data_IF_507419632296
#
_entry.id   IF_507419632296
#
_cell.length_a   1.000
_cell.length_b   1.000
_cell.length_c   1.000
_cell.angle_alpha   90.00
_cell.angle_beta   90.00
_cell.angle_gamma   90.00
#
_symmetry.space_group_name_H-M   'P 1'
#
loop_
_entity.id
_entity.type
_entity.pdbx_description
1 polymer ?
#
# COMPACT_ATOMS: atom_id res chain seq x y z
N UNK A 1 3.01 -2.62 1.15
CA UNK A 1 3.82 -1.43 1.90
C UNK A 1 3.13 -0.10 1.72
N UNK A 2 3.14 0.49 3.46
CA UNK A 2 2.07 2.08 3.15
C UNK A 2 3.11 3.17 2.47
N UNK A 3 1.53 4.30 1.77
CA UNK A 3 2.14 5.18 1.07
C UNK A 3 1.38 6.14 2.11
N UNK A 4 1.34 6.21 3.30
CA UNK A 4 1.30 7.28 4.62
C UNK A 4 -0.18 6.26 4.83
N UNK A 5 -1.24 7.12 5.46
CA UNK A 5 -2.08 6.64 6.42
C UNK A 5 -3.19 6.69 5.57
N UNK A 6 -3.72 6.67 4.36
CA UNK A 6 -4.31 7.10 3.61
C UNK A 6 -4.29 6.00 2.59
N UNK A 7 -3.20 5.34 2.44
CA UNK A 7 -3.26 4.46 1.18
C UNK A 7 -2.20 3.52 1.28
N UNK A 8 -2.23 2.48 0.62
CA UNK A 8 -0.93 1.42 0.68
C UNK A 8 -1.35 0.51 -0.79
N UNK A 9 0.56 0.33 -1.13
CA UNK A 9 0.03 -0.75 -2.26
C UNK A 9 0.80 -2.17 -1.45
N UNK A 10 -0.33 -3.22 -2.20
CA UNK A 10 0.00 -4.24 -2.05
C UNK A 10 0.41 -5.50 -2.91
N UNK A 11 0.52 -6.30 -2.62
CA UNK A 11 1.88 -7.25 -3.63
C UNK A 11 1.12 -8.70 -4.07
N UNK A 12 0.35 -8.88 -4.68
CA UNK A 12 -0.05 -10.58 -5.18
C UNK A 12 0.37 -11.34 -5.34
N UNK A 13 2.02 -10.57 -6.70
CA UNK A 13 2.41 -11.49 -7.28
C UNK A 13 3.65 -10.84 -7.58
N UNK A 14 4.51 -11.43 -7.74
CA UNK A 14 6.33 -10.05 -8.44
C UNK A 14 5.86 -9.65 -8.89
N UNK A 15 5.08 -9.52 -9.62
CA UNK A 15 4.91 -8.87 -11.38
C UNK A 15 3.04 -8.05 -11.43
N UNK A 16 2.43 -8.30 -10.00
CA UNK A 16 0.78 -7.87 -9.87
C UNK A 16 1.05 -6.67 -8.27
N UNK A 17 0.88 -5.58 -8.81
CA UNK A 17 0.32 -5.34 -7.54
C UNK A 17 -1.05 -4.37 -7.44
N UNK A 18 -1.48 -3.63 -6.25
CA UNK A 18 -2.48 -2.96 -6.20
C UNK A 18 -2.69 -1.80 -5.21
N UNK A 19 -3.14 -0.61 -5.71
CA UNK A 19 -2.95 0.46 -4.46
C UNK A 19 -4.48 0.30 -4.24
N UNK A 20 -4.64 0.05 -2.73
CA UNK A 20 -5.75 0.36 -1.98
C UNK A 20 -5.76 1.77 -1.64
N UNK A 21 -6.75 2.06 -1.37
CA UNK A 21 -6.95 3.55 -1.09
C UNK A 21 -8.04 3.49 0.11
N UNK A 22 -7.88 4.15 1.29
CA UNK A 22 -8.99 3.78 2.68
C UNK A 22 -9.86 4.90 2.72
N UNK A 23 -10.89 4.00 3.48
CA UNK A 23 -12.20 5.34 3.59
C UNK A 23 -11.53 6.09 4.60
N UNK A 24 -10.53 7.19 4.84
CA UNK A 24 -10.69 7.91 5.95
C UNK A 24 -8.88 7.87 6.53
N UNK A 25 -8.48 8.79 6.91
CA UNK A 25 -6.89 8.54 7.38
C UNK A 25 -7.22 7.14 9.02
N UNK A 26 -6.07 6.02 8.51
CA UNK A 26 -5.92 5.09 8.82
C UNK A 26 -4.59 5.32 10.48
N UNK A 27 -4.71 5.76 11.43
CA UNK A 27 -3.30 5.67 12.43
C UNK A 27 -2.46 5.28 12.46
N UNK A 28 -2.92 3.52 12.04
CA UNK A 28 -1.84 3.19 13.14
C UNK A 28 -1.04 2.29 11.44
N UNK A 29 -1.71 2.47 10.41
CA UNK A 29 -0.93 1.58 9.12
C UNK A 29 0.36 2.17 8.76
N UNK A 30 0.54 3.34 9.47
CA UNK A 30 2.23 4.10 9.00
C UNK A 30 3.32 3.04 9.86
N UNK A 31 2.77 3.02 11.19
CA UNK A 31 3.88 2.13 12.19
C UNK A 31 3.57 0.77 12.22
N UNK A 32 2.62 0.40 11.86
CA UNK A 32 2.58 -1.04 11.83
C UNK A 32 3.33 -2.24 10.71
N UNK A 33 3.99 -3.22 11.54
CA UNK A 33 5.09 -4.19 10.94
C UNK A 33 4.09 -4.71 10.09
N UNK A 34 2.96 -5.70 10.21
CA UNK A 34 2.28 -6.41 9.76
C UNK A 34 0.58 -6.09 9.45
N UNK A 35 0.02 -6.46 8.54
CA UNK A 35 -1.13 -5.82 7.63
C UNK A 35 -2.64 -7.35 7.76
N UNK A 36 -2.99 -7.19 7.75
CA UNK A 36 -4.37 -7.77 7.71
C UNK A 36 -5.66 -7.60 6.52
N UNK A 37 -5.40 -8.24 5.60
CA UNK A 37 -6.75 -8.14 4.95
C UNK A 37 -8.04 -9.20 5.10
N UNK A 38 -9.39 -8.38 5.34
CA UNK A 38 -10.52 -9.17 5.10
C UNK A 38 -10.85 -9.54 3.63
N UNK A 39 -11.27 -10.59 3.15
CA UNK A 39 -11.66 -10.86 2.09
C UNK A 39 -12.79 -12.23 1.93
N UNK A 40 -14.30 -12.00 1.23
CA UNK A 40 -15.01 -12.79 1.01
C UNK A 40 -14.41 -14.16 -0.47
N UNK A 41 -14.35 -15.09 0.68
CA UNK A 41 -14.66 -15.93 -0.92
C UNK A 41 -12.45 -15.85 -1.75
N UNK A 42 -12.41 -15.60 -0.71
CA UNK A 42 -10.45 -15.31 -1.41
C UNK A 42 -10.31 -14.25 -2.06
N UNK A 43 -11.16 -13.07 -2.24
CA UNK A 43 -11.63 -11.57 -3.03
C UNK A 43 -11.56 -10.68 -2.23
N UNK A 44 -10.81 -9.69 -2.14
CA UNK A 44 -10.89 -8.33 -1.85
C UNK A 44 -11.43 -7.60 -2.57
N UNK A 45 -12.95 -7.18 -2.19
CA UNK A 45 -13.67 -5.90 -2.45
C UNK A 45 -13.86 -4.15 -1.87
N UNK A 46 -13.54 -3.46 -2.53
CA UNK A 46 -13.92 -2.38 -2.24
C UNK A 46 -15.22 -1.96 -1.63
N UNK A 47 -15.00 -1.52 -0.32
CA UNK A 47 -16.27 -0.66 0.55
C UNK A 47 -16.72 -1.61 1.24
N UNK A 48 -16.42 -2.97 1.03
CA UNK A 48 -16.65 -4.12 1.70
C UNK A 48 -15.54 -4.43 2.83
N UNK A 49 -14.44 -4.42 1.92
CA UNK A 49 -13.25 -5.30 3.06
C UNK A 49 -12.58 -4.31 3.43
N UNK A 50 -11.91 -4.54 4.78
CA UNK A 50 -11.31 -3.48 5.57
C UNK A 50 -9.10 -3.94 5.71
N UNK A 51 -8.69 -2.81 5.62
CA UNK A 51 -7.11 -3.09 6.26
C UNK A 51 -7.16 -2.85 8.19
N UNK A 52 -6.65 -4.16 8.35
CA UNK A 52 -6.56 -4.43 9.20
C UNK A 52 -4.77 -4.46 10.02
N UNK A 53 -4.32 -3.28 10.63
CA UNK A 53 -2.90 -3.08 10.68
C UNK A 53 -2.93 -4.41 12.06
N UNK A 54 -1.54 -5.01 12.47
CA UNK A 54 -1.26 -6.12 13.38
C UNK A 54 -0.38 -4.74 13.70
N UNK A 55 -0.44 -4.24 15.36
CA UNK A 55 0.06 -3.97 16.27
C UNK A 55 0.19 -4.98 17.37
N UNK A 56 1.41 -5.15 17.99
CA UNK A 56 1.67 -6.03 19.45
C UNK A 56 1.28 -4.78 20.68
N UNK A 57 1.10 -3.84 20.30
CA UNK A 57 0.85 -3.16 21.89
C UNK A 57 -0.37 -1.98 21.76
N UNK A 58 -1.04 -1.99 20.55
CA UNK A 58 -2.12 -1.43 20.39
C UNK A 58 -3.86 -2.04 19.84
N UNK A 59 -4.18 -1.40 20.16
CA UNK A 59 -5.97 -1.78 19.51
C UNK A 59 -6.14 -1.63 17.83
N UNK A 60 -6.02 -2.73 17.36
CA UNK A 60 -6.19 -2.92 15.80
C UNK A 60 -7.26 -2.40 15.37
N UNK A 61 -7.73 -1.41 15.35
CA UNK A 61 -8.65 -0.41 14.20
C UNK A 61 -8.85 -0.90 13.00
N UNK A 62 -9.81 -1.47 12.62
CA UNK A 62 -10.36 -1.71 11.11
C UNK A 62 -10.10 -0.12 10.44
N UNK A 63 -9.86 -0.29 8.72
CA UNK A 63 -9.82 0.69 7.69
C UNK A 63 -10.69 0.14 6.93
N UNK A 64 -12.09 1.07 6.56
CA UNK A 64 -12.59 0.12 5.29
C UNK A 64 -11.60 0.59 3.76
N UNK A 65 -11.64 -0.37 2.89
CA UNK A 65 -11.05 -0.14 1.68
C UNK A 65 -12.40 1.17 0.60
N UNK A 66 -11.86 1.92 0.21
CA UNK A 66 -12.33 2.88 -0.35
C UNK A 66 -12.83 2.34 -1.90
N UNK A 67 -11.36 1.69 -2.62
CA UNK A 67 -11.11 2.06 -3.68
C UNK A 67 -10.00 0.77 -3.69
N UNK A 68 -9.54 0.13 -4.90
CA UNK A 68 -8.84 -0.83 -5.49
C UNK A 68 -8.71 -0.30 -6.96
N UNK A 69 -7.11 0.14 -6.88
CA UNK A 69 -6.80 0.04 -8.53
C UNK A 69 -5.82 -0.78 -8.82
N UNK A 70 -5.30 -1.15 -10.11
CA UNK A 70 -4.01 -2.12 -10.19
C UNK A 70 -2.68 -0.70 -10.80
N UNK A 71 -2.19 -1.69 -10.23
CA UNK A 71 -0.46 -0.40 -9.93
C UNK A 71 0.06 -1.14 -11.71
N UNK A 72 -0.06 -0.28 -13.03
CA UNK A 72 1.83 -0.71 -13.61
C UNK A 72 3.22 -0.48 -12.88
N UNK A 73 3.58 -1.78 -12.11
CA UNK A 73 4.93 -2.22 -11.74
C UNK A 73 6.05 -1.84 -12.68
N UNK A 74 5.74 -2.00 -14.07
CA UNK A 74 7.08 -1.59 -15.10
C UNK A 74 6.89 -0.18 -15.24
N UNK A 75 6.00 0.48 -15.36
CA UNK A 75 6.26 2.03 -15.32
C UNK A 75 6.59 2.41 -14.24
N UNK A 76 6.47 2.40 -12.68
CA UNK A 76 6.89 2.19 -11.36
C UNK A 76 8.31 2.14 -11.37
N UNK A 77 8.75 0.87 -12.20
CA UNK A 77 10.23 0.56 -11.87
C UNK A 77 11.05 1.85 -12.86
N UNK A 78 10.61 1.70 -14.05
CA UNK A 78 11.36 2.55 -15.19
C UNK A 78 11.23 4.14 -13.98
N UNK A 79 10.24 4.51 -13.42
CA UNK A 79 10.33 5.74 -12.95
C UNK A 79 11.55 5.84 -11.86
N UNK A 80 11.28 5.03 -10.78
CA UNK A 80 11.94 4.88 -10.29
C UNK A 80 13.77 4.86 -10.32
N UNK A 81 14.19 4.33 -11.68
CA UNK A 81 15.81 4.06 -12.18
C UNK A 81 15.93 5.27 -12.63
N UNK A 82 14.60 6.46 -13.81
CA UNK A 82 15.24 7.28 -13.89
C UNK A 82 15.50 8.26 -13.02
N UNK A 83 14.65 8.23 -12.20
CA UNK A 83 14.91 9.12 -10.85
C UNK A 83 15.98 8.65 -10.24
N UNK A 84 16.82 8.12 -9.61
CA UNK A 84 18.00 7.18 -9.17
C UNK A 84 19.16 7.99 -10.06
N UNK A 85 19.43 8.29 -11.56
CA UNK A 85 19.91 8.13 -12.20
C UNK A 85 20.42 9.80 -12.04
N UNK A 86 18.95 10.63 -11.98
CA UNK A 86 19.04 11.66 -11.85
C UNK A 86 19.47 12.62 -10.62
N UNK A 87 19.01 11.66 -9.53
CA UNK A 87 20.05 12.40 -8.22
C UNK A 87 21.52 11.78 -8.46
N UNK A 88 22.00 11.39 -8.74
CA UNK A 88 23.56 10.61 -8.96
C UNK A 88 24.23 11.32 -9.99
N UNK A 89 23.48 12.07 -11.02
CA UNK A 89 24.07 12.92 -11.32
C UNK A 89 23.78 13.98 -11.24
N UNK A 90 23.18 14.46 -10.79
CA UNK A 90 23.09 15.80 -9.23
C UNK A 90 24.36 15.72 -7.95
N UNK A 91 24.11 15.08 -7.73
CA UNK A 91 25.43 14.61 -6.75
C UNK A 91 26.95 14.60 -7.24
N UNK A 92 27.13 14.01 -8.46
CA UNK A 92 28.44 14.35 -8.58
C UNK A 92 29.05 15.84 -9.64
N UNK A 93 28.11 16.48 -9.21
CA UNK A 93 28.06 18.10 -9.50
C UNK A 93 28.77 18.97 -8.93
#
# INVERSE_FOLDING_TARGET
TPLGDSALAVWTRPRQAYLLTLTGACPELDFAQAITLTHQFRTVYARFDQVVPLNQAGVNIPCHIREIRPLDIAAIRTAQREMRSVSEAERAK
#
